data_IF_801869744934
#
_entry.id   IF_801869744934
#
_cell.length_a   1.000
_cell.length_b   1.000
_cell.length_c   1.000
_cell.angle_alpha   90.00
_cell.angle_beta   90.00
_cell.angle_gamma   90.00
#
_symmetry.space_group_name_H-M   'P 1'
#
loop_
_entity.id
_entity.type
_entity.pdbx_description
1 polymer ?
#
# COMPACT_ATOMS: atom_id res chain seq x y z
N UNK A 1 -23.80 -7.27 26.11
CA UNK A 1 -24.11 -8.65 25.23
C UNK A 1 -24.38 -7.96 23.77
N UNK A 2 -25.57 -6.66 23.98
CA UNK A 2 -26.02 -5.96 22.38
C UNK A 2 -24.77 -5.42 21.72
N UNK A 3 -23.66 -4.75 22.78
CA UNK A 3 -22.82 -3.89 22.44
C UNK A 3 -22.12 -4.49 21.37
N UNK A 4 -21.17 -5.73 21.95
CA UNK A 4 -20.66 -6.53 21.12
C UNK A 4 -21.44 -7.28 19.79
N UNK A 5 -22.52 -6.93 19.74
CA UNK A 5 -22.96 -7.71 18.44
C UNK A 5 -23.03 -6.49 17.44
N UNK A 6 -23.31 -5.14 17.93
CA UNK A 6 -23.14 -3.94 17.09
C UNK A 6 -21.65 -3.77 16.71
N UNK A 7 -20.55 -3.89 17.40
CA UNK A 7 -19.50 -3.87 17.30
C UNK A 7 -18.80 -5.24 15.96
N UNK A 8 -19.75 -6.16 16.54
CA UNK A 8 -19.32 -7.33 15.07
C UNK A 8 -19.87 -6.93 14.03
N UNK A 9 -21.41 -6.40 13.99
CA UNK A 9 -21.80 -5.97 12.92
C UNK A 9 -21.33 -4.85 12.06
N UNK A 10 -20.33 -3.99 12.91
CA UNK A 10 -19.72 -2.96 12.25
C UNK A 10 -18.46 -3.38 11.79
N UNK A 11 -17.97 -3.75 12.16
CA UNK A 11 -16.54 -4.40 11.93
C UNK A 11 -16.76 -5.38 10.92
N UNK A 12 -17.89 -6.10 10.55
CA UNK A 12 -18.34 -7.20 9.61
C UNK A 12 -18.85 -6.19 8.52
N UNK A 13 -19.80 -5.57 8.32
CA UNK A 13 -20.10 -5.27 7.05
C UNK A 13 -19.18 -3.70 6.76
N UNK A 14 -18.59 -2.94 7.73
CA UNK A 14 -18.17 -1.62 7.20
C UNK A 14 -16.83 -1.58 6.92
N UNK A 15 -16.01 -2.58 8.23
CA UNK A 15 -14.45 -2.80 8.14
C UNK A 15 -14.52 -3.81 7.02
N UNK A 16 -14.73 -4.77 6.67
CA UNK A 16 -14.23 -5.89 6.27
C UNK A 16 -15.66 -5.69 4.99
N UNK A 17 -16.72 -5.88 4.56
CA UNK A 17 -17.59 -6.05 3.62
C UNK A 17 -16.89 -4.79 2.47
N UNK A 18 -17.26 -3.67 2.55
CA UNK A 18 -17.11 -2.52 2.01
C UNK A 18 -15.69 -1.90 1.83
N UNK A 19 -14.94 -2.40 3.18
CA UNK A 19 -13.27 -2.38 2.37
C UNK A 19 -12.86 -3.08 1.21
N UNK A 20 -13.07 -4.27 1.51
CA UNK A 20 -12.46 -5.51 0.57
C UNK A 20 -13.69 -5.18 -1.22
N UNK A 21 -14.97 -4.96 -0.89
CA UNK A 21 -15.35 -5.00 -2.08
C UNK A 21 -14.58 -3.19 -2.37
N UNK A 22 -14.59 -2.44 -2.15
CA UNK A 22 -13.80 -0.99 -2.54
C UNK A 22 -12.05 -1.46 -3.37
N UNK A 23 -11.36 -2.29 -2.44
CA UNK A 23 -9.94 -3.01 -2.95
C UNK A 23 -10.41 -3.91 -4.20
N UNK A 24 -11.41 -4.78 -4.15
CA UNK A 24 -11.30 -5.53 -5.44
C UNK A 24 -11.98 -4.60 -6.66
N UNK A 25 -12.29 -4.08 -6.47
CA UNK A 25 -13.45 -2.83 -7.42
C UNK A 25 -11.88 -1.97 -7.76
N UNK A 26 -10.92 -1.90 -6.99
CA UNK A 26 -9.73 -0.89 -7.82
C UNK A 26 -8.77 -1.91 -8.27
N UNK A 27 -8.84 -3.29 -7.74
CA UNK A 27 -8.04 -4.27 -8.44
C UNK A 27 -8.15 -4.65 -9.57
N UNK A 28 -9.28 -4.41 -9.79
CA UNK A 28 -10.22 -4.27 -11.34
C UNK A 28 -9.89 -3.40 -12.17
N UNK A 29 -9.62 -2.67 -12.03
CA UNK A 29 -9.49 -1.71 -12.93
C UNK A 29 -7.75 -0.81 -13.24
N UNK A 30 -7.17 -1.69 -12.23
CA UNK A 30 -5.65 -1.55 -12.04
C UNK A 30 -4.97 -2.77 -13.31
N UNK A 31 -3.72 -2.85 -13.11
CA UNK A 31 -2.67 -3.70 -13.73
C UNK A 31 -2.14 -4.49 -12.65
N UNK A 32 -1.22 -5.72 -12.68
CA UNK A 32 -0.56 -6.17 -11.92
C UNK A 32 0.52 -5.50 -11.11
N UNK A 33 1.09 -4.91 -12.50
CA UNK A 33 2.26 -3.75 -11.58
C UNK A 33 1.67 -2.67 -10.58
N UNK A 34 0.67 -1.75 -11.03
CA UNK A 34 0.19 -1.07 -9.75
C UNK A 34 -0.40 -1.36 -8.93
N UNK A 35 -1.34 -2.65 -8.87
CA UNK A 35 -1.32 -3.36 -7.82
C UNK A 35 -0.43 -3.93 -6.63
N UNK A 36 0.68 -4.32 -7.43
CA UNK A 36 2.24 -4.55 -6.24
C UNK A 36 2.62 -3.03 -5.80
N UNK A 37 2.33 -1.71 -6.77
CA UNK A 37 2.73 -0.25 -5.73
C UNK A 37 2.23 -0.19 -5.25
N UNK A 38 0.53 -0.28 -5.08
CA UNK A 38 -0.37 0.61 -3.95
C UNK A 38 -0.56 -0.44 -3.19
N UNK A 39 -0.18 -1.64 -3.12
CA UNK A 39 0.30 -2.38 -1.64
C UNK A 39 1.51 -1.51 -0.68
N UNK A 40 2.34 -1.45 -1.38
CA UNK A 40 3.60 -1.00 -0.84
C UNK A 40 3.56 0.79 -0.66
N UNK A 41 2.65 1.60 -1.44
CA UNK A 41 2.35 2.15 -0.88
C UNK A 41 1.49 2.41 0.49
N UNK A 42 0.98 1.71 0.43
CA UNK A 42 -0.03 1.95 2.00
C UNK A 42 0.63 2.29 3.08
N UNK A 43 1.65 1.44 3.47
CA UNK A 43 2.26 1.66 4.73
C UNK A 43 2.87 3.14 4.74
N UNK A 44 3.79 3.66 3.29
CA UNK A 44 3.62 5.58 4.26
C UNK A 44 2.57 6.51 4.19
N UNK A 45 1.53 5.67 3.22
CA UNK A 45 0.07 7.05 3.46
C UNK A 45 -0.30 6.60 4.49
N UNK A 46 -0.29 5.29 5.30
CA UNK A 46 -0.67 5.52 6.13
C UNK A 46 -0.12 6.28 7.62
N UNK A 47 1.23 6.22 7.53
CA UNK A 47 2.15 7.42 8.14
C UNK A 47 1.89 8.67 7.60
N UNK A 48 1.74 8.94 6.58
CA UNK A 48 1.16 10.59 6.51
C UNK A 48 0.09 10.73 6.71
N UNK A 49 -0.79 9.94 7.15
CA UNK A 49 -2.76 10.35 7.18
C UNK A 49 -2.55 10.59 9.04
N UNK A 50 -1.82 9.59 9.78
CA UNK A 50 -1.74 9.37 11.21
C UNK A 50 -1.28 10.72 11.83
N UNK A 51 -0.36 11.27 10.71
CA UNK A 51 0.59 12.72 11.06
C UNK A 51 -0.50 13.82 10.81
N UNK A 52 -1.33 14.00 9.97
CA UNK A 52 -2.03 15.21 8.81
C UNK A 52 -3.01 14.96 10.25
N UNK A 53 -3.68 14.06 9.99
CA UNK A 53 -5.12 14.04 10.79
C UNK A 53 -5.29 13.41 12.17
N UNK A 54 -4.24 12.74 12.71
CA UNK A 54 -4.04 12.46 14.46
C UNK A 54 -3.36 13.52 15.11
N UNK A 55 -2.28 14.36 14.57
CA UNK A 55 -1.49 15.29 14.93
C UNK A 55 -0.48 14.57 16.22
N UNK A 56 -0.38 13.29 15.52
CA UNK A 56 0.59 12.51 16.10
C UNK A 56 1.99 12.74 16.51
N UNK A 57 2.80 12.76 17.66
CA UNK A 57 4.03 13.70 17.45
C UNK A 57 5.05 12.38 17.14
N UNK A 58 5.23 12.30 15.59
CA UNK A 58 6.28 11.03 15.13
C UNK A 58 7.39 11.72 15.86
N UNK A 59 8.24 10.67 16.43
CA UNK A 59 10.06 10.67 16.15
C UNK A 59 10.52 11.13 15.10
N UNK A 60 10.35 11.91 14.65
CA UNK A 60 11.34 12.46 13.29
C UNK A 60 12.67 11.73 13.16
N UNK A 61 13.15 10.93 14.22
CA UNK A 61 14.04 10.19 13.44
C UNK A 61 13.94 9.11 12.95
N UNK A 62 12.76 8.17 13.92
CA UNK A 62 12.30 6.79 13.38
C UNK A 62 11.52 6.74 11.91
N UNK A 63 10.83 8.55 12.14
CA UNK A 63 9.94 8.37 10.65
C UNK A 63 11.04 8.74 9.54
N UNK A 64 12.04 9.29 9.50
CA UNK A 64 13.38 9.89 8.25
C UNK A 64 13.61 8.33 8.70
N UNK A 65 14.41 7.21 9.32
CA UNK A 65 14.91 6.10 8.90
C UNK A 65 14.02 4.99 8.30
N UNK A 66 12.51 4.92 9.20
CA UNK A 66 11.49 4.01 8.40
C UNK A 66 11.56 4.49 6.53
N UNK A 67 11.15 6.04 6.69
CA UNK A 67 10.70 6.24 5.65
C UNK A 67 12.06 6.28 4.44
N UNK A 68 13.18 6.25 5.27
CA UNK A 68 14.46 6.36 4.05
C UNK A 68 14.46 4.96 3.61
N UNK A 69 14.45 4.01 4.19
CA UNK A 69 13.90 2.35 4.41
C UNK A 69 13.47 2.21 3.29
N UNK A 70 12.34 3.01 3.17
CA UNK A 70 10.86 2.60 2.18
C UNK A 70 11.09 3.26 0.65
N UNK A 71 11.47 4.59 1.36
CA UNK A 71 12.28 4.90 -0.24
C UNK A 71 13.66 3.84 -0.89
N UNK A 72 14.45 3.49 -0.30
CA UNK A 72 15.32 3.05 -0.37
C UNK A 72 15.03 2.11 -1.28
N UNK A 73 14.27 1.14 -0.75
CA UNK A 73 13.69 0.04 -1.30
C UNK A 73 12.84 0.09 -2.52
N UNK A 74 11.97 1.21 -2.39
CA UNK A 74 11.42 1.17 -3.73
C UNK A 74 11.99 1.74 -5.27
N UNK A 75 13.12 2.53 -4.48
CA UNK A 75 14.51 2.73 -5.70
C UNK A 75 14.78 1.76 -6.53
N UNK A 76 15.24 0.59 -5.41
CA UNK A 76 16.11 -0.36 -5.65
C UNK A 76 14.78 -1.26 -6.27
N UNK A 77 14.06 -1.39 -5.97
CA UNK A 77 12.78 -2.28 -6.78
C UNK A 77 12.51 -1.63 -8.16
N UNK A 78 12.31 -0.08 -8.23
CA UNK A 78 11.81 0.24 -9.61
C UNK A 78 13.09 0.30 -10.68
N UNK A 79 14.47 -0.08 -10.20
CA UNK A 79 15.79 0.16 -10.92
C UNK A 79 16.07 -1.34 -11.70
N UNK A 80 15.24 -2.16 -10.65
CA UNK A 80 15.44 -3.90 -11.07
C UNK A 80 14.57 -4.14 -11.91
N UNK A 81 13.47 -3.89 -11.58
CA UNK A 81 12.09 -3.91 -12.56
C UNK A 81 12.42 -3.23 -14.21
N UNK A 82 12.76 -2.13 -14.08
CA UNK A 82 13.52 -1.27 -15.65
C UNK A 82 14.07 -2.24 -16.27
N UNK A 83 15.17 -3.20 -15.50
CA UNK A 83 16.48 -4.05 -15.75
C UNK A 83 15.39 -5.05 -16.58
N UNK A 84 15.03 -5.47 -15.71
CA UNK A 84 14.09 -6.96 -16.24
C UNK A 84 13.31 -6.94 -17.34
N UNK A 85 12.45 -5.23 -17.67
CA UNK A 85 11.62 -4.82 -18.51
C UNK A 85 12.75 -4.77 -20.03
N UNK A 86 13.66 -4.68 -19.93
CA UNK A 86 14.58 -4.54 -21.55
C UNK A 86 15.06 -6.17 -21.57
N UNK A 87 16.00 -6.36 -20.42
CA UNK A 87 16.09 -8.04 -21.02
C UNK A 87 15.20 -9.07 -21.33
N UNK A 88 13.75 -8.62 -21.15
CA UNK A 88 12.29 -9.80 -21.89
C UNK A 88 12.46 -9.15 -22.91
N UNK A 89 12.44 -7.72 -23.53
CA UNK A 89 12.81 -7.34 -24.46
C UNK A 89 13.56 -7.78 -26.16
N UNK A 90 14.45 -7.80 -25.13
CA UNK A 90 15.79 -8.43 -26.04
C UNK A 90 15.71 -9.78 -26.02
N UNK A 91 15.06 -10.90 -25.37
CA UNK A 91 15.02 -11.60 -25.57
C UNK A 91 13.92 -12.15 -26.38
N UNK A 92 12.97 -12.01 -26.84
CA UNK A 92 12.50 -11.83 -27.90
C UNK A 92 12.96 -11.94 -29.13
N UNK A 93 13.42 -12.48 -30.09
CA UNK A 93 13.87 -11.84 -31.37
C UNK A 93 12.54 -12.25 -32.19
N UNK A 94 12.32 -11.39 -33.34
CA UNK A 94 11.23 -11.12 -34.36
C UNK A 94 11.22 -12.49 -35.39
#
# INVERSE_FOLDING_TARGET
NATQIWTLLYLGILASGVCFFLWNFGARQVNAGSLAVANNLKVPLGVAAALLFFGESADVPRLLIGGGIILAALLANEKRQSIRKISKRAAVPD
#
